data_IF_365724831019
#
_entry.id   IF_365724831019
#
_cell.length_a   1.000
_cell.length_b   1.000
_cell.length_c   1.000
_cell.angle_alpha   90.00
_cell.angle_beta   90.00
_cell.angle_gamma   90.00
#
_symmetry.space_group_name_H-M   'P 1'
#
loop_
_entity.id
_entity.type
_entity.pdbx_description
1 polymer ?
#
# COMPACT_ATOMS: atom_id res chain seq x y z
N UNK A 1 -14.32 -7.31 -6.16
CA UNK A 1 -13.31 -7.85 -6.12
C UNK A 1 -12.48 -7.59 -5.77
N UNK A 2 -11.60 -8.50 -5.27
CA UNK A 2 -10.11 -8.53 -4.55
C UNK A 2 -8.88 -8.21 -5.54
N UNK A 3 -7.77 -7.00 -5.24
CA UNK A 3 -7.11 -7.23 -5.75
C UNK A 3 -5.79 -7.07 -4.44
N UNK A 4 -4.68 -7.88 -4.67
CA UNK A 4 -3.58 -7.72 -4.19
C UNK A 4 -2.79 -5.87 -4.20
N UNK A 5 -2.31 -5.73 -3.68
CA UNK A 5 -1.96 -4.32 -3.35
C UNK A 5 -0.88 -3.57 -2.99
N UNK A 6 -0.05 -2.71 -2.81
CA UNK A 6 0.83 -2.34 -2.10
C UNK A 6 0.41 -0.91 -1.31
N UNK A 7 0.26 -0.61 0.21
CA UNK A 7 -0.39 0.60 0.38
C UNK A 7 0.38 1.15 1.64
N UNK A 8 -0.24 2.57 1.83
CA UNK A 8 0.43 3.05 2.86
C UNK A 8 -0.17 3.28 4.13
N UNK A 9 -0.42 3.13 5.24
CA UNK A 9 -1.55 3.69 6.26
C UNK A 9 -1.21 5.10 6.73
N UNK A 10 -2.09 5.51 7.87
CA UNK A 10 -2.29 6.55 7.73
C UNK A 10 -1.03 7.06 9.06
N UNK A 11 -0.30 6.15 9.39
CA UNK A 11 0.90 6.46 9.53
C UNK A 11 2.23 6.85 8.69
N UNK A 12 2.02 6.43 7.58
CA UNK A 12 2.88 6.56 6.55
C UNK A 12 3.42 5.44 5.87
N UNK A 13 3.54 4.09 6.95
CA UNK A 13 3.64 2.92 7.01
C UNK A 13 3.30 1.95 5.53
N UNK A 14 4.71 1.41 4.43
CA UNK A 14 4.30 1.02 3.40
C UNK A 14 4.06 -0.95 3.82
N UNK A 15 2.73 -0.98 3.38
CA UNK A 15 2.39 -2.53 3.63
C UNK A 15 1.65 -3.39 2.47
N UNK A 16 1.61 -4.12 2.41
CA UNK A 16 1.04 -5.19 1.18
C UNK A 16 -0.27 -5.72 1.91
N UNK A 17 -1.34 -5.82 0.87
CA UNK A 17 -2.57 -6.12 1.61
C UNK A 17 -3.39 -7.06 0.77
N UNK A 18 -4.88 -7.25 0.67
CA UNK A 18 -5.66 -7.72 -0.30
C UNK A 18 -6.71 -6.40 -0.16
N UNK A 19 -7.16 -5.41 -1.01
CA UNK A 19 -8.22 -4.72 -1.06
C UNK A 19 -9.34 -5.12 -1.63
N UNK A 20 -10.39 -4.83 -0.76
CA UNK A 20 -11.55 -5.37 -1.60
C UNK A 20 -12.25 -3.86 -2.04
N UNK A 21 -12.45 -3.88 -3.50
CA UNK A 21 -13.01 -2.61 -4.34
C UNK A 21 -14.29 -2.40 -3.67
N UNK A 22 -15.36 -3.13 -3.07
CA UNK A 22 -16.77 -3.34 -3.10
C UNK A 22 -17.06 -2.11 -1.98
N UNK A 23 -16.28 -2.39 -0.98
CA UNK A 23 -16.05 -2.00 0.32
C UNK A 23 -15.28 -1.09 0.43
N UNK A 24 -14.41 -0.98 -0.30
CA UNK A 24 -13.14 0.16 -0.31
C UNK A 24 -12.24 -0.21 1.17
N UNK A 25 -11.67 -1.69 1.26
CA UNK A 25 -11.67 -1.81 3.19
C UNK A 25 -9.82 -2.66 2.39
N UNK A 26 -8.94 -2.53 3.43
CA UNK A 26 -8.17 -3.34 2.87
C UNK A 26 -7.56 -4.13 4.21
N UNK A 27 -7.13 -5.56 3.65
CA UNK A 27 -7.03 -6.58 4.85
C UNK A 27 -5.61 -6.88 4.70
N UNK A 28 -5.09 -6.78 6.35
CA UNK A 28 -3.32 -6.50 5.97
C UNK A 28 -3.30 -7.71 5.78
N UNK A 29 -2.00 -7.84 4.79
CA UNK A 29 -1.06 -9.24 4.73
C UNK A 29 -0.30 -9.89 5.70
N UNK A 30 -0.03 -8.61 6.77
CA UNK A 30 0.73 -9.20 7.83
C UNK A 30 0.12 -9.89 8.84
N UNK A 31 -0.97 -8.81 9.14
CA UNK A 31 -1.54 -9.24 10.81
C UNK A 31 -3.10 -9.73 10.60
N UNK A 32 -3.19 -9.38 9.36
CA UNK A 32 -4.97 -10.13 9.07
C UNK A 32 -5.83 -8.76 9.65
N UNK A 33 -5.40 -7.58 9.69
CA UNK A 33 -6.60 -6.54 10.18
C UNK A 33 -6.74 -6.05 9.32
N UNK A 34 -8.03 -5.25 9.36
CA UNK A 34 -9.07 -4.57 8.32
C UNK A 34 -8.61 -2.97 8.31
N UNK A 35 -8.33 -2.70 7.16
CA UNK A 35 -8.32 -1.08 7.29
C UNK A 35 -9.37 -0.48 6.47
N UNK A 36 -10.08 0.20 6.82
CA UNK A 36 -10.87 1.18 6.38
C UNK A 36 -10.37 2.50 5.57
N UNK A 37 -11.40 2.67 4.35
CA UNK A 37 -11.72 3.32 3.66
C UNK A 37 -11.04 5.11 4.16
N UNK A 38 -10.10 5.49 4.02
CA UNK A 38 -9.85 6.93 4.80
C UNK A 38 -8.53 6.73 5.25
N UNK A 39 -8.08 5.50 6.02
CA UNK A 39 -7.58 5.19 7.23
C UNK A 39 -5.96 4.75 5.83
N UNK A 40 -6.34 4.61 4.62
CA UNK A 40 -5.10 3.96 4.18
C UNK A 40 -4.89 4.80 2.28
N UNK A 41 -3.54 4.50 1.76
CA UNK A 41 -3.46 4.83 0.16
C UNK A 41 -2.61 3.90 -0.34
N UNK A 42 -3.50 4.16 -1.57
CA UNK A 42 -3.50 2.68 -2.47
C UNK A 42 -1.97 3.23 -3.50
N UNK A 43 -0.80 2.39 -3.15
CA UNK A 43 0.55 3.25 -3.80
C UNK A 43 0.83 2.20 -5.38
N UNK A 44 -0.40 0.57 -5.27
CA UNK A 44 0.56 -0.22 -6.29
C UNK A 44 -0.73 -1.15 -6.67
N UNK A 45 -1.21 -1.75 -7.39
CA UNK A 45 -2.51 -2.41 -7.34
C UNK A 45 -1.84 -3.89 -8.56
N UNK A 46 -1.66 -4.95 -7.85
CA UNK A 46 -1.21 -5.67 -8.21
C UNK A 46 -2.52 -6.52 -9.96
N UNK A 47 -1.82 -6.85 -10.96
CA UNK A 47 -2.72 -7.39 -12.27
C UNK A 47 -2.94 -8.73 -11.94
N UNK A 48 -1.74 -9.53 -11.02
CA UNK A 48 -1.78 -11.05 -10.85
C UNK A 48 -2.03 -11.14 -9.72
N UNK A 49 -2.27 -12.33 -9.60
CA UNK A 49 -2.80 -12.98 -7.72
C UNK A 49 -1.32 -13.32 -7.58
N UNK A 50 -0.64 -13.30 -6.78
CA UNK A 50 1.17 -13.39 -6.41
C UNK A 50 0.86 -13.47 -4.95
N UNK A 51 2.18 -14.33 -4.50
CA UNK A 51 2.69 -14.69 -3.12
C UNK A 51 2.67 -13.50 -2.32
N UNK A 52 2.25 -13.21 -1.48
CA UNK A 52 2.50 -11.65 -0.72
C UNK A 52 3.67 -11.97 0.20
N UNK A 53 4.11 -13.03 0.78
CA UNK A 53 5.29 -12.93 1.73
C UNK A 53 6.40 -13.34 0.49
N UNK A 54 6.48 -13.81 0.02
CA UNK A 54 8.02 -13.99 -1.07
C UNK A 54 7.73 -13.20 -2.82
N UNK A 55 6.19 -13.39 -3.11
CA UNK A 55 6.92 -12.70 -4.31
C UNK A 55 6.47 -10.59 -3.97
N UNK A 56 5.59 -10.23 -2.81
CA UNK A 56 5.15 -9.14 -2.96
C UNK A 56 6.57 -8.24 -1.84
N UNK A 57 6.58 -9.08 -0.44
CA UNK A 57 6.98 -9.13 0.67
C UNK A 57 8.94 -9.48 0.74
N UNK A 58 8.79 -10.10 -0.11
CA UNK A 58 9.90 -11.20 0.23
C UNK A 58 11.30 -10.77 -0.51
N UNK A 59 12.48 -11.46 -0.87
CA UNK A 59 13.34 -10.92 -1.78
C UNK A 59 13.67 -10.80 -3.03
N UNK A 60 12.20 -11.10 -3.73
CA UNK A 60 11.81 -11.46 -5.20
C UNK A 60 10.54 -9.76 -5.11
N UNK A 61 10.23 -9.03 -3.85
CA UNK A 61 9.56 -7.93 -4.17
C UNK A 61 10.42 -6.61 -4.34
N UNK A 62 10.37 -6.59 -5.80
CA UNK A 62 11.08 -5.68 -6.21
C UNK A 62 10.71 -4.01 -6.49
N UNK A 63 9.22 -4.20 -6.68
CA UNK A 63 8.04 -3.24 -6.91
C UNK A 63 7.81 -2.92 -5.02
N UNK A 64 8.02 -3.90 -4.01
CA UNK A 64 7.46 -3.81 -3.09
C UNK A 64 9.05 -2.57 -2.29
N UNK A 65 10.26 -3.00 -2.37
CA UNK A 65 11.12 -2.46 -2.19
C UNK A 65 11.64 -0.76 -2.95
N UNK A 66 10.79 -0.61 -4.24
CA UNK A 66 11.60 0.45 -4.65
C UNK A 66 10.07 1.42 -4.25
N UNK A 67 8.59 1.23 -4.25
CA UNK A 67 8.20 1.67 -3.27
C UNK A 67 8.22 2.69 -1.88
N UNK A 68 8.75 1.63 -1.04
CA UNK A 68 9.39 1.66 0.49
C UNK A 68 10.61 2.46 0.26
N UNK A 69 11.57 2.83 -1.00
CA UNK A 69 12.46 3.37 -0.77
C UNK A 69 12.21 4.85 -1.28
N UNK A 70 11.09 5.01 -1.85
CA UNK A 70 10.34 5.96 -2.64
C UNK A 70 9.76 7.06 -1.02
N UNK A 71 9.14 5.89 -0.60
CA UNK A 71 8.32 6.69 0.37
C UNK A 71 9.50 7.50 1.39
N UNK A 72 10.57 6.64 1.97
CA UNK A 72 11.72 6.86 2.61
C UNK A 72 12.42 8.46 2.12
N UNK A 73 11.69 9.14 1.52
CA UNK A 73 12.35 10.03 0.69
C UNK A 73 12.19 10.96 0.57
N UNK A 74 10.28 11.14 0.95
CA UNK A 74 9.63 12.00 0.71
C UNK A 74 9.80 12.49 2.56
N UNK A 75 9.01 14.04 2.51
CA UNK A 75 9.37 14.68 3.96
C UNK A 75 7.73 14.57 4.37
N UNK A 76 7.99 14.74 5.82
CA UNK A 76 6.66 14.22 6.63
C UNK A 76 5.53 14.81 5.96
N UNK A 77 5.93 15.93 5.44
CA UNK A 77 4.47 17.35 4.64
C UNK A 77 4.22 16.47 3.41
N UNK A 78 4.90 15.55 2.91
CA UNK A 78 4.86 15.29 1.29
C UNK A 78 3.69 13.89 2.03
N UNK A 79 4.15 13.07 2.70
CA UNK A 79 3.44 12.06 3.27
C UNK A 79 1.66 12.25 3.74
N UNK A 80 1.95 13.70 4.08
CA UNK A 80 0.95 13.98 5.02
C UNK A 80 -0.23 14.60 4.07
N UNK A 81 0.39 15.56 2.77
CA UNK A 81 -0.49 15.59 1.79
C UNK A 81 -0.96 14.38 0.79
N UNK A 82 -0.12 13.40 0.68
CA UNK A 82 -0.91 11.73 -0.22
C UNK A 82 -1.92 11.29 0.96
N UNK A 83 -1.73 11.29 2.13
CA UNK A 83 -2.63 10.59 3.28
C UNK A 83 -3.81 11.34 3.17
N UNK A 84 -3.66 12.97 2.58
CA UNK A 84 -4.87 13.86 2.84
C UNK A 84 -5.59 13.81 1.20
N UNK A 85 -4.75 13.26 0.35
CA UNK A 85 -5.68 13.30 -1.12
C UNK A 85 -5.52 14.48 -1.71
N UNK A 86 -4.25 15.43 -1.10
CA UNK A 86 -3.72 16.63 -1.99
C UNK A 86 -2.58 16.36 -2.86
N UNK A 87 -2.16 14.71 -2.97
CA UNK A 87 -1.32 14.95 -3.76
C UNK A 87 -0.98 13.38 -4.12
N UNK A 88 -0.72 13.33 -5.58
CA UNK A 88 -0.54 12.12 -5.59
C UNK A 88 0.60 11.64 -5.72
N UNK A 89 0.74 10.08 -5.11
CA UNK A 89 2.31 9.62 -4.97
C UNK A 89 2.42 9.16 -6.21
N UNK A 90 1.94 8.87 -7.33
CA UNK A 90 2.45 8.59 -9.18
C UNK A 90 2.57 9.45 -9.60
N UNK A 91 2.28 10.82 -9.08
CA UNK A 91 3.01 12.15 -9.91
C UNK A 91 3.97 12.99 -9.92
#
# INVERSE_FOLDING_TARGET
MNKQVIFMDNEGTVQAGIWNQDRDEIICGCCGATIESGDFVLLHIYDEWLNITDEICGDDGDIFHEIEEKVDRLTTSEIEAILDGKKDFNA
#
